data_IF_446702697404
#
_entry.id   IF_446702697404
#
_cell.length_a   1.000
_cell.length_b   1.000
_cell.length_c   1.000
_cell.angle_alpha   90.00
_cell.angle_beta   90.00
_cell.angle_gamma   90.00
#
_symmetry.space_group_name_H-M   'P 1'
#
loop_
_entity.id
_entity.type
_entity.pdbx_description
1 polymer ?
#
# COMPACT_ATOMS: atom_id res chain seq x y z
N UNK A 1 -9.84 -25.68 17.85
CA UNK A 1 -10.55 -24.94 16.97
C UNK A 1 -10.10 -22.99 17.40
N UNK A 2 -9.39 -22.69 16.33
CA UNK A 2 -9.12 -21.14 16.78
C UNK A 2 -9.72 -20.05 15.84
N UNK A 3 -10.04 -19.33 16.20
CA UNK A 3 -10.80 -18.12 15.77
C UNK A 3 -10.66 -16.61 15.81
N UNK A 4 -10.59 -15.90 14.83
CA UNK A 4 -9.73 -15.16 14.34
C UNK A 4 -11.17 -14.22 13.71
N UNK A 5 -11.53 -12.94 14.11
CA UNK A 5 -12.12 -11.78 13.79
C UNK A 5 -11.39 -10.73 12.64
N UNK A 6 -11.37 -10.21 11.49
CA UNK A 6 -10.96 -8.72 11.46
C UNK A 6 -11.88 -7.62 11.06
N UNK A 7 -11.93 -6.44 11.26
CA UNK A 7 -12.85 -5.82 10.76
C UNK A 7 -11.80 -4.36 10.09
N UNK A 8 -11.99 -4.21 8.76
CA UNK A 8 -11.33 -3.25 8.48
C UNK A 8 -12.61 -2.26 7.93
N UNK A 9 -12.30 -0.78 8.47
CA UNK A 9 -13.29 0.44 7.93
C UNK A 9 -12.38 1.17 7.14
N UNK A 10 -12.49 1.67 5.91
CA UNK A 10 -11.70 2.45 4.67
C UNK A 10 -12.62 3.51 4.95
N UNK A 11 -12.32 4.63 5.19
CA UNK A 11 -12.99 5.90 4.20
C UNK A 11 -11.63 6.54 3.35
N UNK A 12 -11.90 6.98 2.02
CA UNK A 12 -11.00 7.37 1.05
C UNK A 12 -11.62 8.64 0.07
N UNK A 13 -10.75 9.52 -0.18
CA UNK A 13 -11.03 10.48 -0.65
C UNK A 13 -9.80 10.54 -1.97
N UNK A 14 -10.21 10.29 -3.03
CA UNK A 14 -9.32 10.27 -4.63
C UNK A 14 -9.60 11.46 -5.49
N UNK A 15 -9.04 12.31 -5.72
CA UNK A 15 -9.09 13.45 -6.79
C UNK A 15 -8.37 12.76 -7.96
N UNK A 16 -8.66 12.85 -9.10
CA UNK A 16 -8.42 12.69 -9.89
C UNK A 16 -7.73 13.93 -10.92
N UNK A 17 -6.46 13.79 -11.39
CA UNK A 17 -5.75 14.88 -12.29
C UNK A 17 -5.87 14.34 -13.71
N UNK A 18 -6.19 15.42 -14.94
CA UNK A 18 -5.87 14.88 -15.64
C UNK A 18 -5.51 16.42 -16.80
N UNK A 19 -5.24 16.10 -17.40
CA UNK A 19 -4.00 16.97 -18.43
C UNK A 19 -4.07 18.65 -17.58
N UNK A 20 -3.44 18.14 -15.99
CA UNK A 20 -2.86 19.36 -14.92
C UNK A 20 -4.00 20.34 -14.56
N UNK A 21 -5.41 19.25 -14.62
CA UNK A 21 -6.59 19.64 -14.29
C UNK A 21 -7.30 18.99 -13.09
N UNK A 22 -8.13 18.94 -12.40
CA UNK A 22 -8.64 18.43 -11.29
C UNK A 22 -9.61 18.24 -11.88
N UNK A 23 -9.98 16.72 -12.13
CA UNK A 23 -11.23 16.81 -13.10
C UNK A 23 -12.75 16.09 -12.26
N UNK A 24 -12.22 15.23 -11.25
CA UNK A 24 -13.30 14.49 -10.37
C UNK A 24 -12.43 14.41 -8.74
N UNK A 25 -14.01 14.16 -7.79
CA UNK A 25 -13.47 13.71 -6.56
C UNK A 25 -14.64 12.49 -6.73
N UNK A 26 -14.06 11.33 -5.78
CA UNK A 26 -14.66 10.35 -6.12
C UNK A 26 -14.30 9.93 -3.78
N UNK A 27 -15.92 9.82 -3.26
CA UNK A 27 -16.11 9.14 -2.22
C UNK A 27 -16.05 8.14 -2.05
N UNK A 28 -15.21 7.25 -1.15
CA UNK A 28 -15.42 5.95 -1.18
C UNK A 28 -15.29 5.43 0.94
N UNK A 29 -16.62 4.93 1.02
CA UNK A 29 -16.48 4.55 2.35
C UNK A 29 -16.78 2.94 2.46
N UNK A 30 -16.36 2.26 3.00
CA UNK A 30 -16.05 0.92 3.16
C UNK A 30 -15.81 0.00 4.13
N UNK A 31 -16.72 -1.29 4.62
CA UNK A 31 -16.46 -2.26 5.74
C UNK A 31 -15.84 -3.57 5.68
N UNK A 32 -14.95 -3.74 5.71
CA UNK A 32 -14.76 -5.13 5.12
C UNK A 32 -14.82 -6.14 6.76
N UNK A 33 -15.42 -6.95 6.96
CA UNK A 33 -15.54 -8.22 7.63
C UNK A 33 -14.72 -9.48 7.64
N UNK A 34 -14.11 -10.15 7.98
CA UNK A 34 -13.21 -11.26 7.66
C UNK A 34 -13.27 -12.34 9.05
N UNK A 35 -13.90 -13.48 8.97
CA UNK A 35 -13.76 -14.42 9.99
C UNK A 35 -13.13 -15.76 9.72
N UNK A 36 -11.56 -15.66 10.28
CA UNK A 36 -11.12 -17.16 10.04
C UNK A 36 -11.36 -17.88 11.47
N UNK A 37 -11.26 -18.95 10.72
CA UNK A 37 -11.58 -20.54 12.04
C UNK A 37 -10.21 -21.65 11.74
N UNK A 38 -9.99 -22.19 12.42
CA UNK A 38 -8.54 -22.89 11.98
C UNK A 38 -8.46 -24.48 13.06
N UNK A 39 -8.85 -25.34 12.47
CA UNK A 39 -8.85 -26.79 12.82
C UNK A 39 -7.80 -27.79 12.34
N UNK A 40 -6.80 -28.24 13.19
CA UNK A 40 -6.18 -29.60 12.81
C UNK A 40 -5.28 -29.03 11.38
N UNK A 41 -4.61 -27.91 11.31
CA UNK A 41 -3.91 -27.65 10.46
C UNK A 41 -4.65 -27.34 8.84
N UNK A 42 -5.77 -26.77 9.03
CA UNK A 42 -6.67 -26.52 7.80
C UNK A 42 -7.26 -25.10 8.15
N UNK A 43 -7.79 -24.00 7.56
CA UNK A 43 -8.31 -22.93 7.27
C UNK A 43 -9.56 -22.80 6.77
N UNK A 44 -10.86 -22.56 7.02
CA UNK A 44 -12.14 -21.75 6.43
C UNK A 44 -12.07 -20.27 7.11
N UNK A 45 -12.77 -19.71 5.87
CA UNK A 45 -12.39 -18.59 5.79
C UNK A 45 -13.77 -18.01 5.13
N UNK A 46 -14.31 -16.86 5.96
CA UNK A 46 -15.76 -16.18 5.49
C UNK A 46 -15.37 -14.87 5.54
N UNK A 47 -15.91 -14.21 4.46
CA UNK A 47 -15.80 -12.35 4.37
C UNK A 47 -17.23 -11.91 3.82
N UNK A 48 -16.98 -10.25 4.19
CA UNK A 48 -18.29 -9.71 3.87
C UNK A 48 -18.26 -7.90 3.70
N UNK A 49 -18.95 -7.92 2.84
CA UNK A 49 -18.69 -6.24 3.04
C UNK A 49 -20.17 -5.37 3.63
N UNK A 50 -19.53 -4.85 4.15
CA UNK A 50 -20.86 -3.72 4.97
C UNK A 50 -20.88 -4.05 6.88
N UNK A 51 -21.88 -4.81 6.75
CA UNK A 51 -22.90 -5.03 7.83
C UNK A 51 -22.57 -6.59 8.16
N UNK A 52 -22.13 -6.85 9.34
CA UNK A 52 -22.08 -8.48 9.67
C UNK A 52 -22.71 -8.79 10.55
N UNK A 53 -23.09 -10.36 10.29
CA UNK A 53 -23.51 -11.73 11.39
C UNK A 53 -22.06 -12.11 11.88
N UNK A 54 -21.91 -12.02 12.36
CA UNK A 54 -20.48 -12.99 12.73
C UNK A 54 -20.63 -14.70 13.51
N UNK A 55 -21.38 -14.08 13.81
CA UNK A 55 -22.17 -15.72 14.66
C UNK A 55 -22.54 -16.64 13.21
N UNK A 56 -22.83 -16.30 12.45
CA UNK A 56 -23.13 -16.70 10.82
C UNK A 56 -21.89 -17.13 10.18
N UNK A 57 -21.03 -15.72 10.01
CA UNK A 57 -19.97 -15.86 9.42
C UNK A 57 -18.81 -16.96 9.97
N UNK A 58 -19.03 -16.99 11.37
CA UNK A 58 -17.89 -18.13 11.79
C UNK A 58 -18.43 -19.46 11.81
N UNK A 59 -19.82 -19.71 10.99
CA UNK A 59 -20.49 -21.07 11.21
C UNK A 59 -19.81 -21.50 10.06
N UNK A 60 -20.17 -20.78 8.62
CA UNK A 60 -19.92 -20.91 7.42
C UNK A 60 -18.58 -21.15 7.01
N UNK A 61 -17.89 -20.60 8.17
CA UNK A 61 -16.30 -20.19 7.86
C UNK A 61 -15.63 -22.00 8.84
N UNK A 62 -16.47 -22.35 9.34
CA UNK A 62 -16.09 -23.55 10.34
C UNK A 62 -16.83 -24.68 9.23
N UNK A 63 -17.92 -24.62 8.24
CA UNK A 63 -17.92 -25.55 7.41
C UNK A 63 -17.20 -25.35 6.17
N UNK A 64 -16.35 -24.63 5.82
CA UNK A 64 -15.44 -24.38 4.85
C UNK A 64 -14.29 -24.94 5.17
N UNK A 65 -14.10 -25.44 6.32
CA UNK A 65 -13.17 -26.68 6.93
C UNK A 65 -12.90 -27.98 6.38
N UNK A 66 -13.93 -28.26 6.11
CA UNK A 66 -14.17 -29.87 5.28
C UNK A 66 -13.33 -29.79 3.70
N UNK A 67 -13.04 -28.39 3.48
CA UNK A 67 -12.32 -28.39 1.82
C UNK A 67 -11.30 -28.38 2.24
N UNK A 68 -10.88 -28.87 3.58
CA UNK A 68 -9.55 -29.45 3.28
C UNK A 68 -8.06 -28.77 3.34
N UNK A 69 -7.84 -27.12 2.98
CA UNK A 69 -7.06 -26.15 2.53
C UNK A 69 -6.03 -26.18 3.68
N UNK A 70 -4.86 -26.85 3.71
CA UNK A 70 -3.69 -26.75 4.48
C UNK A 70 -3.61 -25.25 4.82
N UNK A 71 -3.34 -25.11 6.41
CA UNK A 71 -2.90 -23.60 6.68
C UNK A 71 -2.33 -24.25 8.16
N UNK A 72 -1.21 -23.48 8.43
CA UNK A 72 -1.09 -23.21 9.86
C UNK A 72 -0.75 -22.44 10.80
N UNK A 73 -1.37 -23.09 11.93
CA UNK A 73 -1.93 -22.42 13.07
C UNK A 73 -0.78 -22.15 13.41
N UNK A 74 -1.17 -20.47 13.83
CA UNK A 74 -0.45 -19.62 14.91
C UNK A 74 -1.01 -19.32 16.00
N UNK A 75 -0.24 -19.69 17.12
CA UNK A 75 -0.82 -19.20 18.30
C UNK A 75 -0.22 -17.48 18.86
N UNK A 76 -1.05 -17.14 19.41
CA UNK A 76 -0.70 -15.49 19.78
C UNK A 76 -1.05 -15.55 21.36
N UNK A 77 -0.03 -14.96 22.04
CA UNK A 77 0.02 -14.63 23.64
C UNK A 77 -1.48 -13.67 23.60
N UNK A 78 -2.17 -13.73 24.78
CA UNK A 78 -2.90 -12.70 24.41
C UNK A 78 -2.73 -11.34 25.00
N UNK A 79 -3.07 -10.49 24.05
CA UNK A 79 -2.43 -9.41 24.14
C UNK A 79 -3.63 -7.80 23.84
N UNK A 80 -3.57 -6.62 24.66
CA UNK A 80 -4.39 -5.93 24.16
C UNK A 80 -3.31 -4.55 23.54
N UNK A 81 -3.26 -4.29 22.39
CA UNK A 81 -2.58 -2.62 21.89
C UNK A 81 -3.61 -2.11 21.06
N UNK A 82 -3.38 -0.95 21.37
CA UNK A 82 -4.45 0.28 20.48
C UNK A 82 -3.20 1.41 19.82
N UNK A 83 -3.67 1.59 18.86
CA UNK A 83 -2.58 2.24 18.26
C UNK A 83 -3.70 3.52 17.11
N UNK A 84 -3.46 4.67 17.67
CA UNK A 84 -4.39 5.64 16.93
C UNK A 84 -3.36 6.50 16.39
N UNK A 85 -2.59 6.64 15.34
CA UNK A 85 -1.75 7.71 14.50
C UNK A 85 -2.43 8.50 13.53
N UNK A 86 -3.65 8.71 13.97
CA UNK A 86 -4.39 9.29 12.85
C UNK A 86 -4.26 11.09 12.83
N UNK A 87 -3.85 11.73 11.66
CA UNK A 87 -3.80 12.95 11.85
C UNK A 87 -4.34 14.00 10.83
N UNK A 88 -5.15 15.05 11.52
CA UNK A 88 -6.13 16.33 10.71
C UNK A 88 -4.74 16.56 9.33
N UNK A 89 -4.74 16.00 8.47
CA UNK A 89 -4.30 16.23 7.33
C UNK A 89 -4.87 17.16 6.84
N UNK A 90 -5.86 17.49 6.44
CA UNK A 90 -6.51 18.88 5.78
C UNK A 90 -7.84 18.95 6.13
N UNK A 91 -8.35 20.48 6.58
CA UNK A 91 -9.79 20.61 7.28
C UNK A 91 -11.10 20.29 5.66
N UNK A 92 -11.99 19.76 6.05
CA UNK A 92 -12.75 18.59 5.65
C UNK A 92 -12.99 19.23 4.07
N UNK A 93 -13.18 20.56 3.98
CA UNK A 93 -13.83 21.39 2.95
C UNK A 93 -12.59 22.00 1.86
N UNK A 94 -11.21 21.65 2.56
CA UNK A 94 -9.91 22.37 2.11
C UNK A 94 -9.35 21.24 1.04
N UNK A 95 -9.47 19.92 1.24
CA UNK A 95 -8.94 19.09 0.39
C UNK A 95 -8.64 19.28 -1.04
N UNK A 96 -10.22 18.97 -1.76
CA UNK A 96 -10.19 19.69 -3.41
C UNK A 96 -9.50 21.14 -3.77
N UNK A 97 -9.53 22.21 -2.96
CA UNK A 97 -9.17 23.09 -2.94
C UNK A 97 -7.74 23.59 -3.08
N UNK A 98 -7.07 22.92 -2.14
CA UNK A 98 -5.81 22.43 -1.71
C UNK A 98 -4.86 21.77 -3.12
N UNK A 99 -5.35 20.62 -3.51
CA UNK A 99 -4.80 20.07 -4.27
C UNK A 99 -4.70 20.69 -5.81
N UNK A 100 -6.35 21.68 -5.99
CA UNK A 100 -6.65 22.54 -7.20
C UNK A 100 -5.16 22.98 -7.64
N UNK A 101 -5.00 23.82 -5.92
CA UNK A 101 -3.87 24.80 -5.73
C UNK A 101 -2.85 24.20 -6.84
N UNK A 102 -2.13 22.80 -5.95
CA UNK A 102 -0.95 22.34 -6.18
C UNK A 102 -0.89 21.79 -7.62
N UNK A 103 -1.83 21.64 -7.89
CA UNK A 103 -1.69 21.29 -9.19
C UNK A 103 -1.61 22.60 -10.55
N UNK A 104 -2.46 23.64 -10.12
CA UNK A 104 -2.04 24.74 -11.07
C UNK A 104 -0.92 25.47 -10.73
N UNK A 105 0.09 25.34 -9.39
CA UNK A 105 1.06 25.59 -9.37
C UNK A 105 1.93 24.68 -10.13
N UNK A 106 2.27 23.77 -10.04
CA UNK A 106 3.12 22.36 -10.48
C UNK A 106 2.69 22.96 -12.05
N UNK A 107 1.65 22.98 -12.77
CA UNK A 107 1.85 23.67 -14.09
C UNK A 107 2.38 24.91 -14.63
N UNK A 108 2.64 25.99 -13.30
CA UNK A 108 2.81 27.14 -13.89
C UNK A 108 4.23 27.09 -14.15
N UNK A 109 5.10 26.54 -12.73
CA UNK A 109 6.70 26.03 -12.41
C UNK A 109 6.69 24.89 -13.41
N UNK A 110 6.12 24.24 -13.95
CA UNK A 110 6.93 23.58 -14.72
C UNK A 110 6.15 23.35 -16.42
N UNK A 111 6.34 24.21 -17.07
CA UNK A 111 4.91 24.46 -18.09
C UNK A 111 5.39 23.35 -19.58
N UNK A 112 6.74 22.72 -19.39
CA UNK A 112 6.89 21.88 -20.47
C UNK A 112 6.28 20.75 -20.21
N UNK A 113 5.72 20.53 -18.79
CA UNK A 113 5.16 19.29 -18.33
C UNK A 113 3.74 19.16 -18.13
N UNK A 114 2.85 18.02 -18.54
CA UNK A 114 1.68 18.11 -17.92
C UNK A 114 1.96 16.70 -17.03
N UNK A 115 0.73 16.83 -15.80
CA UNK A 115 0.24 16.31 -14.68
C UNK A 115 -0.98 15.75 -14.66
N UNK A 116 -1.11 14.24 -14.29
CA UNK A 116 -2.13 13.36 -14.41
C UNK A 116 -2.01 12.48 -13.45
N UNK A 117 -2.81 11.75 -13.44
CA UNK A 117 -3.19 10.76 -12.29
C UNK A 117 -4.08 11.23 -10.75
N UNK A 118 -3.30 10.86 -9.82
CA UNK A 118 -4.09 10.82 -8.54
C UNK A 118 -3.97 11.48 -7.45
N UNK A 119 -4.47 12.05 -6.29
CA UNK A 119 -4.44 12.24 -5.16
C UNK A 119 -5.62 11.79 -4.14
N UNK A 120 -4.51 10.94 -3.44
CA UNK A 120 -5.69 10.26 -2.15
C UNK A 120 -5.50 10.46 -1.18
N UNK A 121 -6.76 10.48 -0.35
CA UNK A 121 -6.25 10.76 0.95
C UNK A 121 -7.44 9.61 1.48
N UNK A 122 -6.48 8.73 2.45
CA UNK A 122 -7.05 7.59 2.73
C UNK A 122 -7.16 7.68 4.56
N UNK A 123 -8.38 6.92 5.26
CA UNK A 123 -7.81 6.43 6.52
C UNK A 123 -8.75 5.32 6.92
N UNK A 124 -7.85 4.34 7.38
CA UNK A 124 -8.25 3.16 7.89
C UNK A 124 -7.95 3.02 9.47
N UNK A 125 -9.09 2.02 9.77
CA UNK A 125 -9.62 1.69 11.40
C UNK A 125 -9.67 0.03 11.18
N UNK A 126 -8.77 -0.46 11.65
CA UNK A 126 -8.49 -1.63 11.80
C UNK A 126 -8.76 -2.30 12.86
N UNK A 127 -9.78 -3.48 13.52
CA UNK A 127 -10.05 -4.21 14.82
C UNK A 127 -9.44 -5.95 14.27
N UNK A 128 -9.03 -6.15 15.05
CA UNK A 128 -8.50 -7.55 15.17
C UNK A 128 -8.52 -8.20 16.74
N UNK A 129 -9.42 -9.51 16.14
CA UNK A 129 -9.58 -10.41 17.91
C UNK A 129 -9.50 -11.64 17.40
N UNK A 130 -8.82 -12.40 18.71
CA UNK A 130 -8.81 -13.88 17.90
C UNK A 130 -9.24 -14.34 19.63
N UNK A 131 -9.67 -16.05 19.60
CA UNK A 131 -9.83 -16.85 20.48
C UNK A 131 -8.59 -16.72 21.38
N UNK A 132 -7.45 -16.58 20.88
CA UNK A 132 -6.56 -16.65 21.97
C UNK A 132 -6.22 -15.65 23.25
N UNK A 133 -7.34 -14.39 22.60
CA UNK A 133 -7.50 -13.51 23.80
C UNK A 133 -6.68 -11.91 22.88
N UNK A 134 -6.11 -12.31 22.14
CA UNK A 134 -5.29 -10.73 21.40
C UNK A 134 -6.78 -9.78 20.81
N UNK A 135 -6.37 -8.56 21.47
CA UNK A 135 -7.50 -7.56 20.77
C UNK A 135 -6.68 -6.34 20.26
N UNK A 136 -6.37 -6.58 19.36
CA UNK A 136 -5.49 -5.10 18.46
C UNK A 136 -6.40 -4.40 17.87
N UNK A 137 -6.17 -3.05 17.95
CA UNK A 137 -6.91 -1.52 17.07
C UNK A 137 -5.97 -0.80 16.54
N UNK A 138 -6.05 -0.58 15.14
CA UNK A 138 -4.92 0.10 14.54
C UNK A 138 -6.01 1.24 13.65
N UNK A 139 -5.77 2.66 14.01
CA UNK A 139 -6.51 3.44 13.49
C UNK A 139 -5.32 4.65 12.68
N UNK A 140 -4.82 4.87 11.76
CA UNK A 140 -4.44 5.65 10.76
C UNK A 140 -5.41 6.57 9.51
N UNK A 141 -4.63 7.84 8.82
CA UNK A 141 -4.53 8.71 7.72
C UNK A 141 -3.31 8.27 7.18
N UNK A 142 -3.26 8.55 5.65
CA UNK A 142 -1.84 9.09 4.79
C UNK A 142 -2.85 9.60 3.21
N UNK A 143 -2.29 10.33 3.50
CA UNK A 143 -2.44 11.28 1.71
C UNK A 143 -1.19 10.80 0.74
N UNK A 144 -1.74 10.09 -0.09
CA UNK A 144 -0.75 9.69 -0.94
C UNK A 144 -0.85 10.62 -2.76
N UNK A 145 0.14 11.17 -3.10
CA UNK A 145 0.05 12.08 -4.30
C UNK A 145 0.72 11.35 -5.37
N UNK A 146 0.16 10.41 -6.27
CA UNK A 146 0.55 9.93 -7.44
C UNK A 146 0.70 10.83 -8.49
N UNK A 147 1.57 11.23 -9.16
CA UNK A 147 1.49 12.17 -10.28
C UNK A 147 2.25 11.51 -11.45
N UNK A 148 1.85 11.08 -12.31
CA UNK A 148 2.21 10.96 -13.86
C UNK A 148 2.78 12.45 -14.17
N UNK A 149 4.13 12.36 -14.71
CA UNK A 149 4.68 13.64 -15.40
C UNK A 149 5.18 13.12 -17.00
N UNK A 150 4.64 13.97 -17.88
CA UNK A 150 4.59 13.72 -19.58
C UNK A 150 4.88 14.84 -20.07
N UNK A 151 6.08 15.16 -20.60
CA UNK A 151 7.23 16.50 -21.37
C UNK A 151 5.97 16.76 -22.52
N UNK A 152 5.52 17.81 -22.64
CA UNK A 152 4.70 18.26 -23.93
C UNK A 152 5.40 17.68 -25.45
N UNK A 153 4.43 17.09 -25.59
CA UNK A 153 5.15 16.30 -27.20
C UNK A 153 5.63 15.01 -27.23
N UNK A 154 5.61 14.52 -25.98
CA UNK A 154 6.41 13.29 -26.15
C UNK A 154 5.24 12.19 -26.85
N UNK A 155 5.97 11.08 -26.95
CA UNK A 155 4.96 10.04 -27.49
C UNK A 155 4.83 8.88 -26.49
N UNK A 156 5.45 9.18 -25.19
CA UNK A 156 4.90 8.54 -23.97
C UNK A 156 3.75 9.00 -23.48
N UNK A 157 3.10 8.14 -22.67
CA UNK A 157 1.63 8.45 -21.56
C UNK A 157 2.08 9.13 -20.67
N UNK A 158 3.79 8.30 -20.27
CA UNK A 158 4.26 8.92 -18.65
C UNK A 158 5.71 9.19 -19.15
N UNK A 159 6.70 9.82 -18.65
CA UNK A 159 7.93 10.34 -18.95
C UNK A 159 8.88 9.96 -17.52
N UNK A 160 7.79 10.43 -16.48
CA UNK A 160 8.24 10.46 -14.96
C UNK A 160 7.16 9.72 -14.36
N UNK A 161 7.33 9.75 -13.37
CA UNK A 161 6.40 9.25 -11.90
C UNK A 161 6.91 10.04 -10.68
N UNK A 162 6.02 10.58 -9.88
CA UNK A 162 6.28 11.17 -8.56
C UNK A 162 5.09 10.53 -8.06
N UNK A 163 5.70 9.93 -6.30
CA UNK A 163 5.27 9.02 -5.56
C UNK A 163 5.04 9.78 -4.48
N UNK A 164 4.40 9.76 -3.28
CA UNK A 164 5.18 10.32 -2.10
C UNK A 164 3.59 10.03 -1.08
N UNK A 165 3.84 9.48 -0.13
CA UNK A 165 2.64 8.88 1.47
C UNK A 165 3.67 9.91 2.41
N UNK A 166 2.45 10.62 2.87
CA UNK A 166 2.85 11.42 4.18
C UNK A 166 1.48 11.19 5.08
N UNK A 167 1.67 11.60 6.48
CA UNK A 167 0.66 12.08 7.11
C UNK A 167 0.73 13.61 7.59
N UNK A 168 0.95 14.22 6.61
CA UNK A 168 1.03 15.86 6.58
C UNK A 168 1.08 16.03 5.09
N UNK A 169 0.69 17.82 4.90
CA UNK A 169 0.66 18.47 3.42
C UNK A 169 1.46 19.20 3.54
N UNK A 170 2.57 19.16 2.75
CA UNK A 170 3.44 20.18 2.17
C UNK A 170 3.73 20.73 0.54
N UNK A 171 2.88 21.16 0.52
CA UNK A 171 2.64 21.86 -0.80
C UNK A 171 3.80 22.58 -1.33
N UNK A 172 5.51 22.85 -0.94
CA UNK A 172 6.41 23.77 -1.21
C UNK A 172 7.59 22.38 -1.22
N UNK A 173 7.30 21.12 -0.13
CA UNK A 173 8.14 19.94 -0.43
C UNK A 173 7.90 19.41 -1.60
N UNK A 174 6.56 18.93 -1.81
CA UNK A 174 5.93 18.53 -3.06
C UNK A 174 6.47 19.28 -4.27
N UNK A 175 5.74 20.03 -4.44
CA UNK A 175 6.30 21.14 -5.87
C UNK A 175 7.70 21.48 -5.75
N UNK A 176 9.29 21.18 -5.13
CA UNK A 176 10.42 21.27 -4.84
C UNK A 176 10.86 19.68 -5.80
N UNK A 177 10.52 18.46 -4.82
CA UNK A 177 10.57 17.35 -5.46
C UNK A 177 10.00 17.15 -7.37
N UNK A 178 9.06 17.56 -7.63
CA UNK A 178 8.31 17.67 -8.49
C UNK A 178 8.92 18.57 -10.07
N UNK A 179 9.72 19.58 -9.09
CA UNK A 179 10.38 20.69 -10.21
C UNK A 179 12.03 19.74 -10.47
N UNK A 180 12.22 19.14 -9.46
CA UNK A 180 14.04 18.79 -9.55
C UNK A 180 14.02 16.99 -10.76
N UNK A 181 12.37 16.57 -10.33
CA UNK A 181 12.33 15.48 -11.28
C UNK A 181 11.92 16.36 -12.63
N UNK A 182 11.73 17.52 -13.15
CA UNK A 182 11.17 17.76 -14.21
C UNK A 182 12.30 18.33 -14.97
N UNK A 183 13.62 18.70 -13.70
CA UNK A 183 14.93 19.07 -14.49
C UNK A 183 15.27 18.00 -14.68
N UNK A 184 15.34 16.90 -13.97
CA UNK A 184 16.36 15.96 -13.97
C UNK A 184 16.59 15.54 -15.65
N UNK A 185 15.24 15.16 -15.83
CA UNK A 185 14.41 14.96 -17.70
C UNK A 185 14.43 15.31 -18.33
N UNK A 186 14.58 17.08 -18.21
CA UNK A 186 14.80 17.70 -18.84
C UNK A 186 16.46 17.59 -19.68
N UNK A 187 17.42 17.38 -18.31
CA UNK A 187 18.82 17.63 -18.51
C UNK A 187 19.70 16.12 -19.15
N UNK A 188 19.93 16.72 -20.48
CA UNK A 188 20.83 16.04 -21.21
C UNK A 188 22.39 15.31 -20.30
N UNK A 189 22.35 13.85 -20.31
CA UNK A 189 23.40 13.77 -19.70
C UNK A 189 24.57 13.47 -21.19
N UNK A 190 25.58 13.49 -20.68
CA UNK A 190 26.67 12.75 -22.14
C UNK A 190 26.48 11.22 -21.88
N UNK A 191 26.84 10.88 -23.09
CA UNK A 191 26.44 8.89 -23.61
C UNK A 191 27.71 8.70 -22.65
N UNK A 192 27.76 7.29 -22.20
CA UNK A 192 28.32 6.62 -21.26
C UNK A 192 28.78 5.53 -22.58
N UNK A 193 30.15 5.87 -21.85
CA UNK A 193 31.04 4.95 -22.87
C UNK A 193 31.96 3.90 -22.12
N UNK A 194 31.73 4.08 -20.47
CA UNK A 194 32.14 2.91 -19.81
C UNK A 194 31.48 1.87 -19.99
N UNK A 195 32.51 0.66 -20.12
CA UNK A 195 31.86 -1.25 -20.11
C UNK A 195 30.87 -1.21 -19.25
N UNK A 196 31.27 -0.91 -17.77
CA UNK A 196 30.65 -0.78 -16.62
C UNK A 196 30.73 0.23 -15.58
N UNK A 197 29.04 0.41 -15.48
CA UNK A 197 28.76 1.55 -14.73
C UNK A 197 27.94 0.81 -13.52
N UNK A 198 28.45 2.13 -12.28
CA UNK A 198 28.11 1.90 -11.13
C UNK A 198 26.46 2.42 -11.58
N UNK A 199 25.11 1.64 -10.68
CA UNK A 199 24.51 2.09 -10.63
C UNK A 199 23.53 2.27 -9.58
N UNK A 200 23.55 3.45 -9.00
CA UNK A 200 22.34 3.71 -7.61
C UNK A 200 21.08 3.79 -7.91
N UNK A 201 20.36 3.08 -7.57
CA UNK A 201 19.18 2.38 -7.50
C UNK A 201 18.56 2.36 -5.85
N UNK A 202 16.72 2.29 -6.49
CA UNK A 202 16.19 2.07 -5.35
C UNK A 202 15.98 0.96 -4.96
N UNK A 203 15.46 0.26 -3.63
CA UNK A 203 15.43 -1.06 -3.20
C UNK A 203 14.51 -2.26 -3.98
N UNK A 204 13.81 -1.75 -4.98
CA UNK A 204 12.73 -2.71 -6.10
C UNK A 204 12.88 -3.75 -5.82
N UNK A 205 14.38 -4.11 -7.29
CA UNK A 205 14.65 -5.01 -7.08
C UNK A 205 14.71 -6.28 -6.26
N UNK A 206 15.55 -5.71 -4.78
CA UNK A 206 15.27 -6.71 -3.33
C UNK A 206 14.19 -6.96 -2.91
N UNK A 207 13.16 -5.68 -3.19
CA UNK A 207 12.19 -6.03 -2.96
C UNK A 207 11.13 -6.98 -3.44
N UNK A 208 11.29 -6.95 -4.96
CA UNK A 208 10.65 -8.30 -5.51
C UNK A 208 11.22 -9.55 -5.08
N UNK A 209 12.32 -9.65 -4.89
CA UNK A 209 12.73 -10.87 -4.23
C UNK A 209 12.25 -11.24 -2.81
N UNK A 210 12.08 -10.10 -1.82
CA UNK A 210 11.82 -10.10 -0.71
C UNK A 210 10.05 -10.34 -0.34
N UNK A 211 9.28 -9.79 -2.10
CA UNK A 211 7.58 -10.18 -1.79
C UNK A 211 7.55 -12.20 -1.94
N UNK A 212 8.54 -12.58 -2.37
CA UNK A 212 8.39 -13.95 -2.89
C UNK A 212 8.68 -15.25 -0.89
N UNK A 213 8.98 -14.14 0.15
CA UNK A 213 8.60 -15.02 1.26
C UNK A 213 7.33 -14.87 2.07
N UNK A 214 6.83 -14.14 0.92
CA UNK A 214 5.55 -14.12 1.49
C UNK A 214 4.59 -15.68 1.79
N UNK A 215 4.06 -16.05 2.84
CA UNK A 215 3.69 -17.39 3.28
C UNK A 215 2.41 -17.56 2.68
N UNK A 216 1.48 -17.28 2.10
CA UNK A 216 0.64 -16.97 0.51
C UNK A 216 0.91 -17.51 -0.24
N UNK A 217 2.40 -17.11 -1.08
CA UNK A 217 2.65 -17.32 -2.04
C UNK A 217 3.67 -18.88 -2.13
N UNK A 218 4.79 -19.05 -1.13
CA UNK A 218 5.39 -20.16 -0.63
C UNK A 218 4.01 -20.69 -0.61
N UNK A 219 2.57 -21.17 0.09
CA UNK A 219 1.53 -22.41 0.65
C UNK A 219 0.88 -22.71 -0.91
N UNK A 220 1.06 -21.31 -2.17
CA UNK A 220 0.23 -21.43 -3.15
C UNK A 220 0.79 -22.13 -3.82
N UNK A 221 2.21 -22.46 -3.71
CA UNK A 221 3.58 -22.87 -4.54
C UNK A 221 3.91 -21.16 -6.06
N UNK A 222 3.76 -20.63 -5.79
CA UNK A 222 3.66 -19.27 -6.42
C UNK A 222 4.89 -18.63 -6.56
N UNK A 223 5.83 -19.15 -4.76
CA UNK A 223 6.77 -18.36 -4.73
C UNK A 223 7.99 -18.47 -6.14
N UNK A 224 9.50 -18.10 -5.58
CA UNK A 224 10.18 -18.70 -6.57
C UNK A 224 11.42 -19.46 -5.58
N UNK A 225 10.91 -19.05 -4.51
CA UNK A 225 11.81 -20.14 -3.21
C UNK A 225 11.22 -21.42 -3.16
N UNK A 226 10.00 -21.76 -3.77
CA UNK A 226 9.63 -23.41 -3.70
C UNK A 226 10.75 -24.55 -3.60
N UNK A 227 10.35 -25.37 -2.48
CA UNK A 227 11.17 -26.52 -2.51
C UNK A 227 12.64 -25.98 -2.28
N UNK A 228 13.16 -24.66 -1.63
CA UNK A 228 14.04 -24.58 -1.29
C UNK A 228 14.30 -24.16 0.22
N UNK A 229 13.35 -24.51 1.09
CA UNK A 229 13.49 -24.69 2.64
C UNK A 229 14.91 -24.68 2.99
N UNK A 230 15.35 -24.53 4.22
CA UNK A 230 16.53 -24.59 4.70
C UNK A 230 17.51 -24.65 3.61
N UNK A 231 17.69 -24.36 2.13
CA UNK A 231 18.58 -23.98 1.46
C UNK A 231 19.37 -22.46 1.48
N UNK A 232 20.71 -22.10 1.21
CA UNK A 232 21.36 -21.03 0.97
C UNK A 232 21.07 -20.53 0.19
N UNK A 233 20.30 -19.08 -0.16
CA UNK A 233 19.80 -18.66 -1.44
C UNK A 233 20.33 -17.22 -1.64
N UNK A 234 21.02 -16.94 -0.74
CA UNK A 234 21.51 -15.70 -0.45
C UNK A 234 23.29 -15.23 -0.08
N UNK A 235 24.01 -14.54 -0.41
CA UNK A 235 25.33 -13.91 -0.36
C UNK A 235 25.54 -13.59 1.56
N UNK A 236 26.44 -14.25 2.02
CA UNK A 236 26.42 -14.17 3.46
C UNK A 236 26.93 -12.64 3.82
N UNK A 237 26.73 -11.83 2.81
CA UNK A 237 27.10 -10.18 3.01
C UNK A 237 25.89 -9.51 2.89
N UNK A 238 24.33 -10.55 2.71
CA UNK A 238 23.13 -10.06 2.90
C UNK A 238 22.61 -10.17 4.33
N UNK A 239 22.45 -8.98 5.38
CA UNK A 239 21.88 -9.13 6.00
C UNK A 239 20.21 -8.44 5.74
N UNK A 240 19.30 -8.98 6.43
CA UNK A 240 17.88 -8.54 6.78
C UNK A 240 17.27 -8.64 7.87
N UNK A 241 16.77 -7.68 8.15
CA UNK A 241 16.22 -7.68 9.88
C UNK A 241 14.56 -6.77 9.21
N UNK A 242 13.71 -8.19 9.80
CA UNK A 242 12.36 -8.06 10.17
C UNK A 242 12.23 -7.19 11.04
N UNK A 243 11.74 -5.96 11.23
CA UNK A 243 11.43 -5.07 12.16
C UNK A 243 9.70 -4.87 12.18
N UNK A 244 9.50 -5.53 13.30
CA UNK A 244 7.94 -5.56 13.80
C UNK A 244 7.30 -4.28 14.54
N UNK A 245 8.02 -3.35 15.09
CA UNK A 245 7.62 -1.59 16.22
C UNK A 245 7.03 -1.11 15.39
#
# INVERSE_FOLDING_TARGET
MKVEKTITKTSGRCINVSASTVTSLRINNQIENTVRVYDKGCIGVEGCLGSADFDKMQKTATDKLQQGIAYPETHDEPRTLSVDVSKQIFAEEEFVDKIKHLVARLAKENPEFIFSNKVILDSTEKTYENSDGAHLFYKGNCLSVGLALQKKGSANIMDEFYDCESDSFDEDAICADIHDKCRAFLTQLPQIQEDEVTVIGNIEPLQYAISHFVADLYFNNASIFNGKLGQKLFSEKLNLTINRD
#
